data_IF_254441007489
#
_entry.id   IF_254441007489
#
_cell.length_a   1.000
_cell.length_b   1.000
_cell.length_c   1.000
_cell.angle_alpha   90.00
_cell.angle_beta   90.00
_cell.angle_gamma   90.00
#
_symmetry.space_group_name_H-M   'P 1'
#
loop_
_entity.id
_entity.type
_entity.pdbx_description
1 polymer ?
#
# COMPACT_ATOMS: atom_id res chain seq x y z
N UNK A 1 58.63 -9.07 -120.52
CA UNK A 1 57.73 -8.60 -121.29
C UNK A 1 56.71 -7.64 -120.05
N UNK A 2 56.87 -6.35 -120.11
CA UNK A 2 56.22 -5.15 -119.26
C UNK A 2 54.66 -4.67 -120.12
N UNK A 3 53.90 -4.48 -118.60
CA UNK A 3 53.21 -3.05 -119.52
C UNK A 3 53.37 -2.06 -118.03
N UNK A 4 52.99 -0.56 -118.91
CA UNK A 4 52.74 0.82 -118.09
C UNK A 4 51.28 1.15 -118.59
N UNK A 5 51.35 2.37 -117.95
CA UNK A 5 51.32 2.80 -117.20
C UNK A 5 50.95 3.81 -115.70
N UNK A 6 50.14 4.41 -114.84
CA UNK A 6 50.51 6.16 -115.39
C UNK A 6 50.54 6.85 -113.84
N UNK A 7 51.15 7.87 -113.46
CA UNK A 7 51.74 8.72 -113.01
C UNK A 7 50.24 9.72 -112.28
N UNK A 8 49.96 9.49 -110.88
CA UNK A 8 49.27 10.83 -110.35
C UNK A 8 49.97 11.55 -109.68
N UNK A 9 49.82 13.02 -110.35
CA UNK A 9 49.93 13.92 -109.81
C UNK A 9 50.55 14.15 -108.19
N UNK A 10 51.25 14.21 -107.74
CA UNK A 10 51.73 15.08 -106.93
C UNK A 10 50.77 16.32 -106.20
N UNK A 11 49.86 16.65 -105.60
CA UNK A 11 49.33 17.60 -105.11
C UNK A 11 50.57 18.64 -103.94
N UNK A 12 51.49 18.30 -103.09
CA UNK A 12 51.85 18.53 -102.10
C UNK A 12 51.91 19.98 -102.40
N UNK A 13 51.14 20.72 -101.52
CA UNK A 13 50.81 21.12 -100.56
C UNK A 13 51.44 21.22 -99.27
N UNK A 14 52.83 21.17 -98.81
CA UNK A 14 53.42 20.77 -97.58
C UNK A 14 53.17 22.24 -96.93
N UNK A 15 52.98 21.70 -95.80
CA UNK A 15 52.42 22.64 -94.63
C UNK A 15 53.67 23.13 -94.44
N UNK A 16 54.54 23.86 -93.99
CA UNK A 16 55.92 23.80 -93.43
C UNK A 16 55.85 24.02 -91.56
N UNK A 17 57.00 23.79 -90.56
CA UNK A 17 57.10 23.51 -89.50
C UNK A 17 56.05 25.05 -88.81
N UNK A 18 56.02 24.89 -87.42
CA UNK A 18 55.08 25.87 -86.96
C UNK A 18 53.31 25.58 -87.16
N UNK A 19 53.20 25.64 -88.02
CA UNK A 19 51.73 25.79 -88.87
C UNK A 19 51.61 24.11 -88.49
N UNK A 20 51.66 23.09 -88.15
CA UNK A 20 51.51 21.72 -87.96
C UNK A 20 51.19 21.50 -86.46
N UNK A 21 51.49 22.85 -85.60
CA UNK A 21 51.21 22.33 -83.90
C UNK A 21 50.50 23.81 -83.85
N UNK A 22 50.48 24.58 -84.18
CA UNK A 22 49.55 25.50 -83.23
C UNK A 22 47.77 25.15 -84.94
N UNK A 23 46.71 25.05 -84.47
CA UNK A 23 45.82 25.10 -85.49
C UNK A 23 45.60 26.11 -85.75
N UNK A 24 44.96 26.28 -86.97
CA UNK A 24 44.51 27.41 -87.72
C UNK A 24 43.38 27.95 -86.98
N UNK A 25 43.58 29.28 -86.43
CA UNK A 25 42.24 30.11 -85.36
C UNK A 25 41.08 29.70 -85.47
N UNK A 26 40.22 29.27 -86.77
CA UNK A 26 39.06 29.00 -87.30
C UNK A 26 38.86 27.47 -86.94
N UNK A 27 39.91 26.65 -86.62
CA UNK A 27 39.88 25.23 -86.16
C UNK A 27 39.70 25.38 -84.73
N UNK A 28 40.59 26.20 -83.79
CA UNK A 28 40.66 26.68 -82.70
C UNK A 28 38.78 26.36 -82.32
N UNK A 29 38.34 27.44 -82.65
CA UNK A 29 37.27 28.30 -82.60
C UNK A 29 36.19 27.16 -82.83
N UNK A 30 36.05 26.54 -83.92
CA UNK A 30 35.07 25.53 -83.87
C UNK A 30 35.17 24.16 -83.05
N UNK A 31 36.40 23.74 -83.04
CA UNK A 31 36.77 22.71 -81.70
C UNK A 31 35.96 23.19 -80.51
N UNK A 32 36.20 24.57 -80.26
CA UNK A 32 35.59 25.03 -78.88
C UNK A 32 34.71 25.36 -79.40
N UNK A 33 33.88 25.38 -80.44
CA UNK A 33 32.54 25.62 -80.14
C UNK A 33 31.93 24.19 -80.31
N UNK A 34 32.65 23.12 -81.15
CA UNK A 34 31.94 21.51 -80.71
C UNK A 34 32.11 21.06 -79.27
N UNK A 35 33.20 21.77 -78.57
CA UNK A 35 33.29 21.07 -77.10
C UNK A 35 32.31 22.14 -76.53
N UNK A 36 31.75 23.42 -76.33
CA UNK A 36 31.10 23.86 -75.82
C UNK A 36 29.49 23.26 -76.20
N UNK A 37 29.07 22.96 -77.71
CA UNK A 37 28.09 22.26 -77.67
C UNK A 37 27.53 20.88 -76.65
N UNK A 38 28.52 20.42 -76.53
CA UNK A 38 29.16 19.24 -75.56
C UNK A 38 28.92 19.01 -74.05
N UNK A 39 29.70 20.27 -73.71
CA UNK A 39 30.28 20.78 -72.30
C UNK A 39 28.87 22.06 -71.64
N UNK A 40 28.18 22.46 -72.22
CA UNK A 40 27.29 22.68 -72.07
C UNK A 40 26.11 22.14 -71.18
N UNK A 41 25.57 21.58 -72.18
CA UNK A 41 24.46 20.57 -71.57
C UNK A 41 25.32 19.24 -70.43
N UNK A 42 26.21 18.97 -70.77
CA UNK A 42 26.97 18.17 -69.70
C UNK A 42 27.03 18.58 -68.36
N UNK A 43 27.41 20.11 -68.18
CA UNK A 43 27.58 20.76 -66.99
C UNK A 43 26.28 20.82 -65.95
N UNK A 44 25.20 21.30 -67.08
CA UNK A 44 24.23 21.41 -67.08
C UNK A 44 23.02 20.67 -66.34
N UNK A 45 23.30 19.80 -66.97
CA UNK A 45 22.60 18.32 -66.62
C UNK A 45 22.81 17.05 -66.01
N UNK A 46 24.44 17.25 -66.62
CA UNK A 46 24.84 16.10 -65.45
C UNK A 46 25.67 16.37 -64.01
N UNK A 47 25.99 17.33 -64.27
CA UNK A 47 26.64 18.13 -62.76
C UNK A 47 25.43 17.85 -61.79
N UNK A 48 24.44 18.49 -62.08
CA UNK A 48 23.30 18.78 -60.72
C UNK A 48 22.94 17.62 -60.75
N UNK A 49 22.80 16.81 -61.80
CA UNK A 49 22.19 15.04 -60.86
C UNK A 49 23.30 14.47 -60.22
N UNK A 50 24.39 14.45 -60.73
CA UNK A 50 25.58 13.73 -59.17
C UNK A 50 25.55 14.46 -58.37
N UNK A 51 25.61 15.62 -58.27
CA UNK A 51 25.30 16.32 -57.09
C UNK A 51 24.31 16.03 -56.44
N UNK A 52 23.17 16.10 -56.51
CA UNK A 52 22.04 15.71 -56.19
C UNK A 52 21.65 14.15 -55.56
N UNK A 53 22.22 13.34 -56.47
CA UNK A 53 22.23 12.14 -55.70
C UNK A 53 23.47 12.14 -54.58
N UNK A 54 24.43 12.62 -54.87
CA UNK A 54 24.80 12.37 -53.46
C UNK A 54 24.84 12.93 -52.22
N UNK A 55 24.23 14.17 -52.38
CA UNK A 55 23.12 14.93 -51.33
C UNK A 55 21.96 14.08 -50.87
N UNK A 56 21.47 13.60 -51.92
CA UNK A 56 20.58 12.47 -51.59
C UNK A 56 20.77 11.45 -50.64
N UNK A 57 21.82 10.68 -50.79
CA UNK A 57 22.45 9.70 -50.50
C UNK A 57 23.62 10.43 -48.83
N UNK A 58 23.83 11.71 -48.54
CA UNK A 58 24.63 12.72 -47.47
C UNK A 58 22.98 12.76 -46.42
N UNK A 59 21.81 12.97 -46.57
CA UNK A 59 20.91 13.15 -46.19
C UNK A 59 20.66 11.78 -45.45
N UNK A 60 20.30 11.01 -46.32
CA UNK A 60 20.10 9.63 -46.66
C UNK A 60 20.76 9.10 -44.88
N UNK A 61 21.88 9.24 -45.09
CA UNK A 61 23.20 8.67 -43.77
C UNK A 61 22.98 9.36 -42.96
N UNK A 62 23.15 10.39 -42.53
CA UNK A 62 22.68 11.79 -41.69
C UNK A 62 21.69 11.60 -41.21
N UNK A 63 20.42 11.42 -42.18
CA UNK A 63 19.16 11.13 -41.38
C UNK A 63 19.30 9.89 -40.64
N UNK A 64 19.76 8.33 -41.24
CA UNK A 64 19.83 7.97 -40.49
C UNK A 64 20.38 7.72 -39.50
N UNK A 65 22.01 8.58 -39.41
CA UNK A 65 22.94 8.47 -37.85
C UNK A 65 21.95 9.41 -37.22
N UNK A 66 21.18 10.53 -37.33
CA UNK A 66 20.71 10.82 -36.43
C UNK A 66 19.26 10.49 -35.48
N UNK A 67 18.72 9.12 -36.45
CA UNK A 67 17.63 8.97 -36.22
C UNK A 67 18.26 7.60 -35.04
N UNK A 68 19.06 7.22 -35.26
CA UNK A 68 20.16 6.29 -34.83
C UNK A 68 20.32 6.67 -33.38
N UNK A 69 20.82 8.08 -32.98
CA UNK A 69 20.80 8.59 -32.19
C UNK A 69 20.09 8.92 -31.26
N UNK A 70 18.90 9.77 -31.37
CA UNK A 70 17.89 9.98 -31.16
C UNK A 70 17.41 8.55 -30.63
N UNK A 71 16.89 7.22 -31.24
CA UNK A 71 16.11 6.56 -30.84
C UNK A 71 17.07 5.57 -29.49
N UNK A 72 18.63 6.01 -29.33
CA UNK A 72 19.41 5.18 -28.45
C UNK A 72 19.23 6.65 -27.60
N UNK A 73 19.29 7.71 -27.00
CA UNK A 73 18.62 8.68 -26.51
C UNK A 73 17.63 8.50 -25.93
N UNK A 74 16.38 8.42 -26.47
CA UNK A 74 15.13 8.01 -26.05
C UNK A 74 15.15 6.68 -25.14
N UNK A 75 15.81 5.37 -25.70
CA UNK A 75 16.14 4.51 -24.89
C UNK A 75 17.04 4.26 -23.80
N UNK A 76 17.14 5.03 -23.85
CA UNK A 76 18.57 5.38 -22.55
C UNK A 76 17.72 6.32 -21.56
N UNK A 77 17.22 7.28 -21.71
CA UNK A 77 15.78 7.96 -20.89
C UNK A 77 14.92 7.31 -20.16
N UNK A 78 14.43 6.10 -21.23
CA UNK A 78 13.38 5.66 -20.69
C UNK A 78 14.16 4.52 -19.85
N UNK A 79 15.08 4.25 -20.20
CA UNK A 79 15.23 3.18 -18.98
C UNK A 79 15.96 3.89 -17.90
N UNK A 80 16.31 4.65 -17.82
CA UNK A 80 16.50 5.73 -16.20
C UNK A 80 15.03 6.49 -16.06
N UNK A 81 13.90 6.38 -16.28
CA UNK A 81 12.84 6.41 -16.18
C UNK A 81 12.48 5.24 -15.30
N UNK A 82 12.63 4.06 -16.32
CA UNK A 82 11.99 2.93 -15.52
C UNK A 82 13.03 2.37 -14.43
N UNK A 83 14.11 2.74 -14.34
CA UNK A 83 14.92 1.96 -13.07
C UNK A 83 14.94 2.90 -12.11
N UNK A 84 14.42 4.01 -12.43
CA UNK A 84 14.12 5.41 -10.96
C UNK A 84 12.57 4.97 -10.36
N UNK A 85 11.42 5.03 -11.27
CA UNK A 85 10.30 4.47 -10.96
C UNK A 85 10.12 3.11 -10.16
N UNK A 86 11.11 2.03 -10.65
CA UNK A 86 11.09 0.63 -10.23
C UNK A 86 11.75 0.46 -8.41
N UNK A 87 12.72 1.96 -8.70
CA UNK A 87 13.77 2.19 -7.09
C UNK A 87 12.43 3.01 -6.50
N UNK A 88 11.57 3.92 -6.75
CA UNK A 88 10.42 4.84 -5.98
C UNK A 88 9.06 3.22 -5.68
N UNK A 89 8.99 2.54 -6.49
CA UNK A 89 7.97 1.32 -6.16
C UNK A 89 8.89 0.41 -5.47
N UNK A 90 9.97 0.50 -5.26
CA UNK A 90 10.60 -0.64 -4.16
C UNK A 90 10.72 0.22 -2.78
N UNK A 91 10.99 1.20 -2.96
CA UNK A 91 10.62 2.38 -1.59
C UNK A 91 9.52 2.77 -0.77
N UNK A 92 8.33 2.89 -1.79
CA UNK A 92 6.92 2.52 -1.43
C UNK A 92 6.24 1.29 -0.71
N UNK A 93 7.56 0.03 -1.06
CA UNK A 93 6.48 -0.95 -0.92
C UNK A 93 7.12 -1.33 0.58
N UNK A 94 8.98 -0.87 0.53
CA UNK A 94 9.17 -0.97 2.10
C UNK A 94 8.30 -0.37 3.22
N UNK A 95 8.58 1.18 2.56
CA UNK A 95 7.44 2.38 3.54
C UNK A 95 6.26 1.36 4.41
N UNK A 96 5.27 0.98 2.90
CA UNK A 96 4.09 0.20 3.75
C UNK A 96 4.28 -0.99 4.15
N UNK A 97 5.54 -1.95 4.22
CA UNK A 97 5.76 -3.17 5.03
C UNK A 97 5.92 -2.71 6.66
N UNK A 98 6.74 -1.62 6.42
CA UNK A 98 7.28 -0.88 7.50
C UNK A 98 6.03 -0.34 9.02
N UNK A 99 5.32 0.61 7.85
CA UNK A 99 4.08 1.15 8.56
C UNK A 99 3.37 -0.08 9.12
N UNK A 100 2.94 -1.08 8.33
CA UNK A 100 1.96 -1.85 8.26
C UNK A 100 2.97 -3.17 9.64
N UNK A 101 4.06 -3.28 9.52
CA UNK A 101 5.04 -3.74 10.97
C UNK A 101 4.60 -2.96 12.47
N UNK A 102 4.80 -1.86 12.02
CA UNK A 102 4.14 -0.25 13.29
C UNK A 102 2.86 -0.60 13.59
N UNK A 103 1.71 -1.06 12.81
CA UNK A 103 0.64 -0.88 13.00
C UNK A 103 0.08 -1.88 13.79
N UNK A 104 0.72 -3.19 12.79
CA UNK A 104 1.01 -4.68 13.56
C UNK A 104 0.66 -4.33 14.97
N UNK A 105 2.21 -3.85 15.32
CA UNK A 105 2.63 -3.71 16.78
C UNK A 105 1.93 -2.93 17.68
N UNK A 106 1.24 -1.82 17.00
CA UNK A 106 0.32 -0.76 17.81
C UNK A 106 -0.68 -1.53 18.47
N UNK A 107 -1.59 -2.27 17.09
CA UNK A 107 -2.96 -3.17 17.45
C UNK A 107 -2.50 -4.07 18.17
N UNK A 108 -1.61 -5.27 18.39
CA UNK A 108 -1.21 -6.08 19.78
C UNK A 108 -0.94 -5.40 20.53
N UNK A 109 -0.33 -4.31 20.95
CA UNK A 109 -0.14 -3.36 21.91
C UNK A 109 -1.14 -2.83 22.58
N UNK A 110 -2.33 -2.49 22.19
CA UNK A 110 -4.04 -1.82 22.06
C UNK A 110 -4.79 -2.92 22.66
N UNK A 111 -4.86 -4.49 21.96
CA UNK A 111 -5.60 -5.87 22.16
C UNK A 111 -4.85 -6.32 23.62
N UNK A 112 -3.59 -6.31 23.63
CA UNK A 112 -3.01 -6.21 25.32
C UNK A 112 -3.54 -5.63 26.61
N UNK A 113 -3.93 -4.26 26.17
CA UNK A 113 -4.12 -3.44 27.03
C UNK A 113 -5.36 -3.24 27.42
N UNK A 114 -6.37 -3.54 26.46
CA UNK A 114 -7.88 -3.97 26.25
C UNK A 114 -8.02 -4.79 27.20
N UNK A 115 -7.49 -6.31 26.54
CA UNK A 115 -7.49 -7.60 27.70
C UNK A 115 -7.04 -7.38 28.76
N UNK A 116 -5.90 -6.85 29.48
CA UNK A 116 -6.05 -6.84 31.06
C UNK A 116 -6.69 -5.87 31.46
N UNK A 117 -7.15 -4.58 31.12
CA UNK A 117 -8.07 -3.89 31.45
C UNK A 117 -9.88 -4.33 31.74
N UNK A 118 -9.98 -5.42 30.75
CA UNK A 118 -11.42 -6.16 30.93
C UNK A 118 -10.94 -7.69 31.64
N UNK A 119 -9.76 -7.96 31.80
CA UNK A 119 -9.39 -8.74 32.62
C UNK A 119 -9.69 -8.49 34.35
N UNK A 120 -9.55 -7.02 34.20
CA UNK A 120 -9.01 -6.22 35.71
C UNK A 120 -10.39 -6.28 36.10
N UNK A 121 -11.61 -5.83 34.80
CA UNK A 121 -13.02 -5.59 35.17
C UNK A 121 -13.84 -6.89 35.58
N UNK A 122 -13.59 -8.14 35.17
CA UNK A 122 -14.04 -8.92 35.05
C UNK A 122 -13.45 -9.54 36.49
N UNK A 123 -12.33 -9.46 37.10
CA UNK A 123 -12.11 -10.06 38.50
C UNK A 123 -12.41 -8.97 39.74
N UNK A 124 -12.64 -7.62 39.13
CA UNK A 124 -13.84 -6.73 40.16
C UNK A 124 -14.85 -6.88 40.09
N UNK A 125 -15.59 -7.33 39.28
CA UNK A 125 -17.14 -7.62 39.08
C UNK A 125 -17.03 -9.21 40.03
N UNK A 126 -16.15 -10.55 39.65
CA UNK A 126 -16.66 -11.58 40.15
C UNK A 126 -16.11 -11.44 41.57
N UNK A 127 -15.04 -10.65 42.17
CA UNK A 127 -15.22 -10.03 43.48
C UNK A 127 -16.56 -9.33 44.18
N UNK A 128 -16.95 -8.87 43.72
CA UNK A 128 -17.92 -7.93 44.03
C UNK A 128 -19.41 -8.82 44.08
N UNK A 129 -19.33 -9.58 43.58
CA UNK A 129 -20.17 -10.30 43.14
C UNK A 129 -20.12 -12.21 44.02
N UNK A 130 -19.10 -12.64 44.73
CA UNK A 130 -18.43 -13.31 45.36
C UNK A 130 -18.70 -12.53 47.18
N UNK A 131 -18.86 -11.17 47.31
CA UNK A 131 -19.10 -10.47 48.48
C UNK A 131 -20.40 -10.33 48.35
N UNK A 132 -21.52 -10.15 47.43
CA UNK A 132 -22.68 -10.07 47.70
C UNK A 132 -23.41 -11.70 47.85
N UNK A 133 -23.13 -12.83 47.18
CA UNK A 133 -23.10 -14.17 47.58
C UNK A 133 -22.42 -14.35 49.00
N UNK A 134 -21.66 -14.15 49.19
CA UNK A 134 -21.50 -14.33 50.84
C UNK A 134 -22.35 -14.13 51.85
N UNK A 135 -22.71 -12.63 51.63
CA UNK A 135 -23.30 -11.67 52.94
C UNK A 135 -24.60 -12.61 52.35
N UNK A 136 -25.38 -12.47 50.80
CA UNK A 136 -26.75 -13.54 51.13
C UNK A 136 -27.11 -15.17 51.47
N UNK A 137 -25.87 -15.63 51.35
CA UNK A 137 -25.35 -16.87 52.27
C UNK A 137 -25.62 -16.73 53.72
N UNK A 138 -24.91 -15.32 54.13
CA UNK A 138 -24.53 -15.44 55.83
C UNK A 138 -25.96 -14.85 56.19
N UNK A 139 -26.87 -14.05 55.12
CA UNK A 139 -28.40 -13.90 55.86
C UNK A 139 -29.62 -15.12 55.52
N UNK A 140 -29.26 -16.16 54.78
CA UNK A 140 -30.17 -17.69 54.58
C UNK A 140 -29.40 -17.96 55.50
N UNK A 141 -27.85 -18.77 56.05
CA UNK A 141 -27.97 -19.32 56.96
C UNK A 141 -28.32 -18.88 58.29
N UNK A 142 -28.43 -17.24 58.97
CA UNK A 142 -29.34 -16.95 60.01
C UNK A 142 -30.53 -17.41 60.41
N UNK A 143 -31.19 -17.20 58.67
CA UNK A 143 -32.63 -17.54 58.52
C UNK A 143 -32.83 -18.97 58.70
N UNK A 144 -31.76 -19.98 58.59
CA UNK A 144 -32.14 -21.50 58.88
C UNK A 144 -31.98 -21.78 59.84
N UNK A 145 -30.82 -21.54 60.83
CA UNK A 145 -29.95 -21.59 61.82
C UNK A 145 -31.18 -20.78 62.71
N UNK A 146 -31.99 -20.10 62.84
CA UNK A 146 -33.17 -19.06 63.51
C UNK A 146 -34.34 -20.49 63.68
N UNK A 147 -34.48 -20.81 62.09
CA UNK A 147 -35.86 -21.75 62.11
C UNK A 147 -35.55 -23.09 62.72
N UNK A 148 -34.78 -23.81 62.49
CA UNK A 148 -34.36 -25.13 63.16
C UNK A 148 -33.82 -24.63 65.16
N UNK A 149 -33.20 -23.70 65.65
CA UNK A 149 -33.41 -23.34 66.64
C UNK A 149 -34.74 -23.04 67.21
N UNK A 150 -35.69 -22.33 66.44
CA UNK A 150 -37.05 -22.44 67.29
C UNK A 150 -38.18 -23.46 67.08
N UNK A 151 -37.37 -24.53 65.82
CA UNK A 151 -38.34 -25.49 65.86
C UNK A 151 -37.89 -26.24 67.21
N UNK A 152 -36.35 -27.10 67.42
CA UNK A 152 -36.22 -27.37 68.78
C UNK A 152 -36.72 -26.74 69.88
N UNK A 153 -36.37 -25.27 70.00
CA UNK A 153 -37.12 -24.75 71.10
C UNK A 153 -38.38 -25.11 71.35
N UNK A 154 -39.48 -25.28 70.47
CA UNK A 154 -41.15 -25.91 70.04
C UNK A 154 -41.01 -26.64 70.60
N UNK A 155 -40.42 -28.02 70.29
CA UNK A 155 -40.31 -29.00 70.57
C UNK A 155 -40.05 -29.50 72.29
N UNK A 156 -38.46 -28.71 72.20
CA UNK A 156 -38.27 -29.18 73.89
C UNK A 156 -39.29 -28.04 74.95
N UNK A 157 -40.39 -26.93 74.67
CA UNK A 157 -41.41 -26.73 75.56
C UNK A 157 -42.08 -27.60 74.96
N UNK A 158 -42.63 -28.69 74.24
CA UNK A 158 -43.77 -29.05 74.07
C UNK A 158 -43.59 -30.27 74.34
N UNK A 159 -42.08 -31.46 74.91
CA UNK A 159 -42.38 -32.11 75.94
C UNK A 159 -41.89 -31.68 76.85
N UNK A 160 -41.60 -30.59 77.48
CA UNK A 160 -41.46 -29.88 78.68
C UNK A 160 -43.26 -29.70 79.61
N UNK A 161 -44.33 -29.44 78.68
CA UNK A 161 -45.20 -29.18 78.91
C UNK A 161 -46.24 -30.43 79.13
N UNK A 162 -46.25 -31.64 78.22
CA UNK A 162 -46.86 -32.82 78.61
C UNK A 162 -45.95 -33.51 80.01
N UNK A 163 -45.23 -33.04 80.47
CA UNK A 163 -44.95 -33.34 81.95
C UNK A 163 -45.85 -32.57 82.75
N UNK A 164 -47.01 -33.36 83.27
CA UNK A 164 -47.88 -32.07 84.41
C UNK A 164 -47.99 -31.61 85.86
N UNK A 165 -46.66 -31.66 86.11
CA UNK A 165 -46.05 -31.16 87.26
C UNK A 165 -45.62 -29.71 87.01
N UNK A 166 -44.94 -29.35 85.57
CA UNK A 166 -44.27 -28.27 84.88
C UNK A 166 -45.64 -27.13 84.55
N UNK A 167 -46.44 -28.13 83.37
CA UNK A 167 -48.05 -27.41 83.39
C UNK A 167 -48.54 -26.42 84.73
N UNK A 168 -48.40 -27.04 85.54
CA UNK A 168 -49.17 -26.40 87.28
C UNK A 168 -48.25 -25.44 88.28
N UNK A 169 -47.17 -25.43 87.40
CA UNK A 169 -46.08 -24.37 88.11
C UNK A 169 -46.24 -22.99 87.30
N UNK A 170 -46.14 -23.08 85.94
CA UNK A 170 -46.75 -21.98 85.37
C UNK A 170 -47.91 -21.44 84.86
N UNK A 171 -48.69 -22.47 85.42
CA UNK A 171 -50.35 -21.61 85.75
C UNK A 171 -50.14 -20.70 86.89
N UNK A 172 -49.71 -21.46 88.04
CA UNK A 172 -49.80 -20.55 89.69
C UNK A 172 -48.57 -19.54 89.18
N UNK A 173 -47.34 -20.02 88.54
CA UNK A 173 -46.95 -18.25 88.54
C UNK A 173 -47.51 -16.98 87.64
N UNK A 174 -47.96 -17.50 86.43
CA UNK A 174 -49.01 -16.61 85.68
C UNK A 174 -50.14 -16.30 87.02
N UNK A 175 -50.55 -16.75 87.65
CA UNK A 175 -51.89 -16.42 88.33
C UNK A 175 -51.32 -15.51 89.51
N UNK A 176 -50.17 -15.94 89.86
CA UNK A 176 -49.56 -14.69 91.16
C UNK A 176 -49.09 -13.84 90.65
N UNK A 177 -48.31 -13.83 89.31
CA UNK A 177 -48.29 -12.38 88.54
C UNK A 177 -49.48 -11.45 88.58
N UNK A 178 -50.42 -12.19 87.65
CA UNK A 178 -51.75 -11.48 87.75
C UNK A 178 -52.17 -10.79 89.22
N UNK A 179 -52.35 -11.85 90.04
CA UNK A 179 -52.59 -11.22 91.46
C UNK A 179 -51.61 -10.65 92.07
N UNK A 180 -50.49 -10.35 91.58
CA UNK A 180 -49.22 -8.62 91.97
C UNK A 180 -50.02 -7.63 91.11
N UNK A 181 -50.15 -7.99 90.08
CA UNK A 181 -50.62 -6.98 89.09
C UNK A 181 -52.19 -6.20 89.25
N UNK A 182 -52.99 -7.01 89.48
CA UNK A 182 -54.36 -6.49 89.94
C UNK A 182 -54.04 -6.23 91.56
N UNK A 183 -53.20 -6.39 92.35
CA UNK A 183 -53.12 -5.66 93.44
C UNK A 183 -52.68 -4.09 93.20
N UNK A 184 -51.78 -3.99 92.81
CA UNK A 184 -50.73 -2.93 92.52
C UNK A 184 -51.80 -1.93 91.83
N UNK A 185 -53.23 -2.41 90.81
CA UNK A 185 -53.95 -1.87 89.93
C UNK A 185 -55.29 -1.26 90.97
N UNK A 186 -55.21 -2.60 91.96
CA UNK A 186 -56.06 -1.70 92.72
C UNK A 186 -55.84 -0.59 94.27
N UNK A 187 -54.69 -1.16 94.46
CA UNK A 187 -53.80 0.10 95.48
C UNK A 187 -54.08 1.21 94.66
N UNK A 188 -54.10 1.71 93.30
CA UNK A 188 -54.46 2.72 91.93
C UNK A 188 -55.41 3.56 92.31
N UNK A 189 -56.93 2.22 92.23
CA UNK A 189 -58.03 2.97 92.39
C UNK A 189 -58.79 3.21 93.97
N UNK A 190 -57.95 2.78 94.80
CA UNK A 190 -58.33 3.33 96.23
C UNK A 190 -58.20 4.65 96.63
N UNK A 191 -57.62 5.48 96.17
CA UNK A 191 -56.72 6.76 96.23
C UNK A 191 -57.77 8.09 95.80
N UNK A 192 -58.43 8.41 96.22
CA UNK A 192 -59.85 9.54 95.63
C UNK A 192 -60.02 10.51 96.59
#
# INVERSE_FOLDING_TARGET
MFPQIVPLAVSSNTPSGIDLLIPPWYDIIWSLVAIAIIAIPMVKYVLPKVSALLDERAETIEGGIRAGEQARAEAAELRSRFDEELAAARRDAAAVRDRATEEGKAMVAEARTRADAEAHRIVANANRQIEADRQAAEISLRSDVGLMASELASRIVGETLTDGDMQTRVIDRFLSELEVENNVVSSTEGEK
#
